data_IF_976963599378
#
_entry.id   IF_976963599378
#
_cell.length_a   1.000
_cell.length_b   1.000
_cell.length_c   1.000
_cell.angle_alpha   90.00
_cell.angle_beta   90.00
_cell.angle_gamma   90.00
#
_symmetry.space_group_name_H-M   'P 1'
#
loop_
_entity.id
_entity.type
_entity.pdbx_description
1 polymer ?
#
# COMPACT_ATOMS: atom_id res chain seq x y z
N UNK A 1 0.98 -31.02 -6.97
CA UNK A 1 -0.44 -31.37 -6.62
C UNK A 1 -0.21 -30.34 -5.09
N UNK A 2 -1.35 -29.59 -4.79
CA UNK A 2 -1.82 -28.65 -3.43
C UNK A 2 -1.08 -27.33 -3.72
N UNK A 3 -1.95 -26.84 -5.26
CA UNK A 3 -1.99 -25.10 -4.86
C UNK A 3 -3.18 -24.57 -4.44
N UNK A 4 -3.81 -25.96 -4.22
CA UNK A 4 -5.75 -25.79 -4.47
C UNK A 4 -5.88 -25.92 -2.61
N UNK A 5 -4.91 -26.54 -1.61
CA UNK A 5 -5.84 -26.49 -0.07
C UNK A 5 -5.26 -25.19 0.76
N UNK A 6 -4.25 -24.04 0.10
CA UNK A 6 -4.05 -23.03 0.65
C UNK A 6 -4.70 -21.91 0.11
N UNK A 7 -5.95 -21.73 -0.42
CA UNK A 7 -7.09 -21.04 -0.61
C UNK A 7 -8.05 -20.99 -0.27
N UNK A 8 -8.04 -22.76 0.62
CA UNK A 8 -8.78 -22.85 1.71
C UNK A 8 -8.77 -22.13 3.03
N UNK A 9 -7.49 -21.74 3.06
CA UNK A 9 -7.10 -21.07 4.25
C UNK A 9 -7.71 -19.78 4.62
N UNK A 10 -8.07 -19.28 3.30
CA UNK A 10 -8.69 -17.88 3.48
C UNK A 10 -9.91 -17.75 3.36
N UNK A 11 -10.64 -18.81 3.27
CA UNK A 11 -12.36 -18.43 3.28
C UNK A 11 -12.45 -18.84 5.07
N UNK A 12 -11.80 -19.82 5.88
CA UNK A 12 -11.97 -19.81 6.78
C UNK A 12 -11.39 -18.80 8.04
N UNK A 13 -10.83 -18.22 7.59
CA UNK A 13 -9.98 -16.58 8.26
C UNK A 13 -11.74 -15.79 8.59
N UNK A 14 -12.53 -15.52 7.35
CA UNK A 14 -13.85 -14.77 7.07
C UNK A 14 -14.61 -15.27 7.67
N UNK A 15 -14.85 -16.68 7.59
CA UNK A 15 -15.90 -17.48 8.76
C UNK A 15 -15.80 -17.39 10.09
N UNK A 16 -14.38 -16.94 10.90
CA UNK A 16 -14.57 -17.09 11.96
C UNK A 16 -14.61 -16.08 13.14
N UNK A 17 -14.87 -14.49 12.17
CA UNK A 17 -14.93 -13.18 12.96
C UNK A 17 -16.08 -13.32 13.56
N UNK A 18 -17.17 -14.01 13.53
CA UNK A 18 -18.71 -14.19 14.42
C UNK A 18 -18.88 -14.82 15.62
N UNK A 19 -17.68 -14.92 16.56
CA UNK A 19 -17.87 -15.16 17.72
C UNK A 19 -16.29 -14.90 18.58
N UNK A 20 -16.17 -14.16 19.53
CA UNK A 20 -15.32 -14.13 20.59
C UNK A 20 -14.47 -12.76 20.86
N UNK A 21 -15.52 -12.24 21.87
CA UNK A 21 -15.03 -10.84 22.26
C UNK A 21 -13.07 -11.22 23.12
N UNK A 22 -12.75 -10.43 23.26
CA UNK A 22 -11.34 -9.91 24.30
C UNK A 22 -10.14 -10.76 23.89
N UNK A 23 -9.39 -10.01 23.06
CA UNK A 23 -8.43 -10.04 23.24
C UNK A 23 -7.62 -8.26 22.97
N UNK A 24 -7.78 -7.75 23.73
CA UNK A 24 -7.20 -5.69 23.50
C UNK A 24 -5.08 -6.66 23.26
N UNK A 25 -4.86 -6.40 21.58
CA UNK A 25 -3.49 -6.08 21.30
C UNK A 25 -3.58 -4.77 21.30
N UNK A 26 -2.73 -3.83 22.56
CA UNK A 26 -2.71 -2.67 22.04
C UNK A 26 -1.20 -2.76 21.50
N UNK A 27 -1.38 -2.26 19.88
CA UNK A 27 0.07 -1.39 18.72
C UNK A 27 -0.69 -0.10 18.74
N UNK A 28 0.57 0.50 19.94
CA UNK A 28 0.93 1.71 19.43
C UNK A 28 1.83 2.37 18.40
N UNK A 29 1.10 2.06 16.78
CA UNK A 29 1.87 2.75 15.58
C UNK A 29 0.01 2.43 14.89
N UNK A 30 -0.21 4.28 15.30
CA UNK A 30 -1.35 4.36 14.06
C UNK A 30 -0.67 4.89 12.76
N UNK A 31 -1.61 4.05 12.11
CA UNK A 31 -1.23 3.85 10.74
C UNK A 31 -2.12 5.33 9.99
N UNK A 32 -1.40 5.36 9.10
CA UNK A 32 -2.39 6.86 8.43
C UNK A 32 -3.64 7.19 8.06
N UNK A 33 -4.30 7.97 8.72
CA UNK A 33 -6.07 8.04 8.12
C UNK A 33 -6.18 8.16 6.86
N UNK A 34 -6.58 7.23 6.10
CA UNK A 34 -7.23 7.28 4.83
C UNK A 34 -8.56 7.77 4.58
N UNK A 35 -9.02 8.61 5.43
CA UNK A 35 -10.03 9.23 5.05
C UNK A 35 -10.59 11.21 5.69
N UNK A 36 -9.34 11.25 6.67
CA UNK A 36 -8.94 12.45 6.89
C UNK A 36 -9.11 13.95 6.30
N UNK A 37 -10.23 14.33 5.95
CA UNK A 37 -9.63 15.57 5.44
C UNK A 37 -9.18 16.92 6.75
N UNK A 38 -7.77 16.60 7.04
CA UNK A 38 -7.33 17.63 7.50
C UNK A 38 -6.60 18.61 6.75
N UNK A 39 -6.56 19.60 7.02
CA UNK A 39 -6.35 20.49 5.74
C UNK A 39 -4.31 20.22 6.32
N UNK A 40 -3.98 19.70 4.99
CA UNK A 40 -2.36 18.95 4.81
C UNK A 40 -1.56 20.27 5.01
N UNK A 41 -0.38 19.75 5.96
CA UNK A 41 0.91 21.01 5.98
C UNK A 41 1.69 20.74 4.77
N UNK A 42 1.52 21.84 4.16
CA UNK A 42 2.19 21.68 3.08
C UNK A 42 3.71 20.84 2.64
N UNK A 43 4.38 19.91 2.07
CA UNK A 43 5.57 19.55 1.94
C UNK A 43 5.36 18.09 2.18
N UNK A 44 6.48 17.08 1.49
CA UNK A 44 7.09 15.92 2.12
C UNK A 44 7.47 15.79 2.85
N UNK A 45 7.23 16.17 4.04
CA UNK A 45 7.82 16.29 5.58
C UNK A 45 6.55 15.89 6.22
N UNK A 46 5.64 16.37 5.73
CA UNK A 46 4.23 16.74 6.04
C UNK A 46 3.18 15.01 6.08
N UNK A 47 3.63 14.50 5.11
CA UNK A 47 2.88 12.88 4.52
C UNK A 47 3.89 11.74 5.24
N UNK A 48 4.94 12.39 5.00
CA UNK A 48 6.01 10.73 5.61
C UNK A 48 7.15 10.81 6.28
N UNK A 49 7.71 9.70 6.53
CA UNK A 49 8.95 9.76 6.63
C UNK A 49 10.36 9.92 6.15
N UNK A 50 11.16 10.65 6.57
CA UNK A 50 12.49 11.06 5.54
C UNK A 50 13.06 10.12 4.65
N UNK A 51 12.80 8.94 4.87
CA UNK A 51 13.51 8.06 4.48
C UNK A 51 12.42 7.75 2.87
N UNK A 52 11.33 7.35 3.25
CA UNK A 52 9.90 7.28 1.70
C UNK A 52 9.93 8.68 0.85
N UNK A 53 10.40 9.57 1.92
CA UNK A 53 10.65 11.24 0.75
C UNK A 53 11.76 10.93 0.00
N UNK A 54 12.87 10.21 0.37
CA UNK A 54 14.29 9.73 0.36
C UNK A 54 13.63 9.28 -1.36
N UNK A 55 12.95 8.15 -1.14
CA UNK A 55 12.48 7.19 -2.37
C UNK A 55 11.80 7.46 -3.34
N UNK A 56 10.89 8.35 -2.87
CA UNK A 56 10.43 9.10 -3.91
C UNK A 56 11.26 10.23 -4.83
N UNK A 57 11.89 10.97 -4.38
CA UNK A 57 12.74 11.98 -4.95
C UNK A 57 13.75 11.06 -5.55
N UNK A 58 14.68 10.06 -5.52
CA UNK A 58 15.53 9.27 -5.82
C UNK A 58 14.73 8.26 -7.63
N UNK A 59 13.63 7.63 -6.98
CA UNK A 59 12.87 7.63 -8.13
C UNK A 59 12.26 8.61 -9.03
N UNK A 60 12.26 9.78 -8.91
CA UNK A 60 11.41 11.01 -9.86
C UNK A 60 10.64 10.77 -10.26
N UNK A 61 9.29 10.53 -9.05
CA UNK A 61 7.87 9.98 -9.29
C UNK A 61 7.02 11.56 -9.92
N UNK A 62 6.28 11.80 -10.74
CA UNK A 62 6.19 13.04 -11.27
C UNK A 62 4.27 12.93 -10.96
N UNK A 63 3.37 14.24 -11.14
CA UNK A 63 2.29 13.96 -10.32
C UNK A 63 1.40 12.66 -11.28
N UNK A 64 1.57 12.41 -12.45
CA UNK A 64 1.42 11.62 -13.00
C UNK A 64 1.14 9.96 -12.22
N UNK A 65 2.25 9.57 -12.11
CA UNK A 65 2.72 8.95 -11.36
C UNK A 65 2.36 8.87 -9.79
N UNK A 66 2.00 9.31 -9.23
CA UNK A 66 0.97 10.02 -8.11
C UNK A 66 -0.65 9.87 -8.48
N UNK A 67 -1.00 9.88 -9.69
CA UNK A 67 -2.66 9.90 -9.67
C UNK A 67 -2.28 8.15 -9.71
N UNK A 68 -1.72 7.62 -10.70
CA UNK A 68 -1.59 6.37 -10.66
C UNK A 68 -1.05 5.25 -9.10
N UNK A 69 -0.66 5.95 -8.76
CA UNK A 69 -0.61 5.35 -6.88
C UNK A 69 -2.17 5.46 -6.38
N UNK A 70 -2.31 6.73 -6.40
CA UNK A 70 -3.68 6.95 -6.29
C UNK A 70 -4.86 5.49 -6.52
N UNK A 71 -5.12 5.60 -7.69
CA UNK A 71 -5.90 4.48 -8.97
C UNK A 71 -5.33 3.30 -8.30
N UNK A 72 -4.30 2.97 -7.74
CA UNK A 72 -4.09 1.22 -7.41
C UNK A 72 -4.35 1.26 -6.17
N UNK A 73 -3.71 2.11 -5.48
CA UNK A 73 -4.69 2.24 -3.89
C UNK A 73 -6.14 2.23 -3.68
N UNK A 74 -6.78 3.13 -4.73
CA UNK A 74 -8.61 2.93 -4.69
C UNK A 74 -8.80 1.38 -5.45
N UNK A 75 -8.14 0.63 -6.21
CA UNK A 75 -8.86 -0.84 -6.85
C UNK A 75 -8.15 -1.52 -6.28
N UNK A 76 -7.37 -1.55 -6.08
CA UNK A 76 -6.41 -2.72 -4.92
C UNK A 76 -5.74 -3.31 -6.32
N UNK A 77 -4.91 -2.61 -7.16
CA UNK A 77 -5.00 -3.39 -8.34
C UNK A 77 -2.90 -2.79 -8.62
N UNK A 78 -1.93 -3.18 -8.33
CA UNK A 78 -0.73 -2.62 -7.93
C UNK A 78 0.35 -3.32 -9.06
N UNK A 79 -0.51 -3.40 -9.89
CA UNK A 79 0.71 -4.51 -11.22
C UNK A 79 0.56 -3.00 -11.97
N UNK A 80 0.33 -2.34 -12.42
CA UNK A 80 0.64 -1.00 -13.40
C UNK A 80 1.63 -0.21 -12.67
N UNK A 81 1.58 0.47 -11.55
CA UNK A 81 2.25 1.05 -10.82
C UNK A 81 3.40 0.27 -10.23
N UNK A 82 3.30 -1.09 -9.98
CA UNK A 82 4.84 -1.87 -9.71
C UNK A 82 5.37 -2.02 -11.08
N UNK A 83 5.14 -1.86 -12.02
CA UNK A 83 6.11 -1.77 -12.99
C UNK A 83 6.75 -0.73 -13.12
N UNK A 84 5.68 0.82 -13.36
CA UNK A 84 6.18 1.86 -13.28
C UNK A 84 7.62 2.14 -12.05
N UNK A 85 7.58 1.49 -11.14
CA UNK A 85 8.74 1.74 -9.99
C UNK A 85 10.10 1.35 -10.51
N UNK A 86 9.70 0.22 -10.71
CA UNK A 86 10.77 -0.97 -11.60
C UNK A 86 11.50 -0.16 -12.63
N UNK A 87 10.71 0.54 -13.69
CA UNK A 87 11.27 1.03 -14.63
C UNK A 87 11.79 2.33 -13.90
N UNK A 88 11.66 3.23 -12.89
CA UNK A 88 11.70 3.76 -12.65
C UNK A 88 13.64 3.45 -12.11
N UNK A 89 13.29 2.55 -11.13
CA UNK A 89 13.90 1.74 -10.45
C UNK A 89 15.66 1.62 -11.51
N UNK A 90 15.11 1.00 -12.40
CA UNK A 90 16.40 0.66 -13.41
C UNK A 90 16.93 1.65 -14.19
N UNK A 91 16.57 3.08 -13.98
CA UNK A 91 17.33 4.33 -14.07
C UNK A 91 18.31 4.70 -13.11
N UNK A 92 18.24 4.35 -12.01
CA UNK A 92 19.10 4.59 -11.32
C UNK A 92 20.25 3.57 -10.76
N UNK A 93 20.33 2.34 -11.53
CA UNK A 93 21.61 1.49 -11.60
C UNK A 93 22.68 1.57 -12.01
N UNK A 94 22.36 2.57 -13.30
CA UNK A 94 23.48 3.42 -13.84
C UNK A 94 24.28 4.69 -13.10
N UNK A 95 23.55 4.49 -12.00
CA UNK A 95 24.56 5.98 -11.38
C UNK A 95 24.49 6.20 -9.67
N UNK A 96 24.03 5.21 -9.02
CA UNK A 96 24.94 4.87 -7.98
C UNK A 96 23.77 3.68 -7.21
N UNK A 97 24.46 2.47 -6.80
CA UNK A 97 24.18 1.48 -6.24
C UNK A 97 23.38 1.57 -4.72
N UNK A 98 24.06 2.33 -3.65
CA UNK A 98 23.69 2.62 -2.63
C UNK A 98 22.38 3.18 -2.92
N UNK A 99 21.43 4.03 -3.90
CA UNK A 99 20.77 4.28 -4.23
C UNK A 99 19.52 3.67 -4.20
N UNK A 100 19.97 2.89 -5.15
CA UNK A 100 19.54 1.49 -5.91
C UNK A 100 18.88 0.75 -4.49
N UNK A 101 19.74 0.67 -3.32
CA UNK A 101 19.49 -0.92 -2.29
C UNK A 101 18.58 0.25 -1.35
N UNK A 102 18.81 1.51 -1.59
CA UNK A 102 17.66 2.21 -0.37
C UNK A 102 16.03 2.13 -1.36
N UNK A 103 15.76 2.09 -2.85
CA UNK A 103 14.53 2.29 -3.76
C UNK A 103 14.02 0.75 -3.94
N UNK A 104 15.18 -0.42 -3.76
CA UNK A 104 14.53 -2.09 -3.87
C UNK A 104 13.80 -1.99 -2.76
N UNK A 105 13.88 -1.77 -1.12
CA UNK A 105 13.41 -2.05 -0.32
C UNK A 105 11.68 -1.78 0.24
N UNK A 106 12.04 -0.58 -1.27
CA UNK A 106 10.43 -0.24 -0.85
C UNK A 106 9.56 -0.91 -2.42
N UNK A 107 10.20 -1.51 -3.37
CA UNK A 107 9.68 -2.38 -4.53
C UNK A 107 8.43 -2.98 -3.97
N UNK A 108 7.23 -3.51 -4.52
CA UNK A 108 6.61 -4.62 -4.28
C UNK A 108 7.00 -6.15 -4.27
N UNK A 109 7.45 -7.00 -3.83
CA UNK A 109 7.69 -8.36 -4.23
C UNK A 109 6.64 -8.82 -5.20
N UNK A 110 6.73 -10.04 -6.09
CA UNK A 110 5.74 -10.71 -7.02
C UNK A 110 4.55 -11.29 -6.14
N UNK A 111 5.23 -12.14 -5.08
CA UNK A 111 4.41 -12.81 -4.08
C UNK A 111 3.29 -12.02 -3.86
N UNK A 112 3.30 -10.40 -3.35
CA UNK A 112 2.42 -9.51 -2.74
C UNK A 112 1.82 -9.39 -4.03
N UNK A 113 2.24 -8.26 -5.04
CA UNK A 113 1.15 -8.37 -6.22
C UNK A 113 0.37 -9.46 -6.88
N UNK A 114 0.87 -10.92 -6.39
CA UNK A 114 0.07 -12.14 -7.07
C UNK A 114 -0.75 -12.17 -5.50
N UNK A 115 -1.02 -12.08 -4.55
CA UNK A 115 -2.21 -12.42 -3.29
C UNK A 115 -2.88 -11.16 -3.65
N UNK A 116 -2.60 -9.93 -4.05
CA UNK A 116 -3.64 -8.84 -4.09
C UNK A 116 -4.58 -8.89 -5.30
N UNK A 117 -3.85 -9.53 -6.22
CA UNK A 117 -4.09 -10.08 -7.86
C UNK A 117 -5.22 -11.52 -7.77
N UNK A 118 -4.93 -12.38 -6.58
CA UNK A 118 -5.76 -13.58 -6.22
C UNK A 118 -7.07 -12.98 -5.35
N UNK A 119 -7.60 -12.04 -5.24
CA UNK A 119 -8.60 -11.40 -4.39
C UNK A 119 -9.90 -11.36 -6.04
N UNK A 120 -11.02 -12.04 -5.14
CA UNK A 120 -12.08 -12.01 -6.63
C UNK A 120 -12.96 -10.98 -6.22
N UNK A 121 -13.29 -10.67 -7.65
CA UNK A 121 -14.24 -9.38 -8.09
C UNK A 121 -15.09 -9.08 -6.97
N UNK A 122 -15.47 -10.03 -6.23
CA UNK A 122 -16.81 -9.77 -5.18
C UNK A 122 -16.04 -9.45 -3.84
N UNK A 123 -14.96 -9.63 -3.71
CA UNK A 123 -13.56 -9.47 -2.36
C UNK A 123 -13.06 -7.91 -2.83
N UNK A 124 -12.89 -7.60 -3.93
CA UNK A 124 -12.41 -6.35 -4.51
C UNK A 124 -13.70 -5.32 -4.51
N UNK A 125 -14.89 -5.66 -4.77
CA UNK A 125 -15.97 -4.96 -4.76
C UNK A 125 -16.53 -4.53 -3.19
N UNK A 126 -16.26 -5.50 -2.51
CA UNK A 126 -16.91 -5.47 -1.06
C UNK A 126 -15.64 -4.28 -0.26
N UNK A 127 -13.84 -4.29 -0.88
CA UNK A 127 -13.48 -3.58 -0.55
C UNK A 127 -13.15 -1.88 -1.14
N UNK A 128 -13.92 -2.14 -2.31
CA UNK A 128 -14.35 -0.55 -2.70
C UNK A 128 -15.82 -0.13 -2.06
N UNK A 129 -16.79 -0.76 -1.68
CA UNK A 129 -17.46 -0.59 -0.76
C UNK A 129 -16.97 0.48 0.31
N UNK A 130 -15.98 -0.19 1.25
CA UNK A 130 -15.13 0.01 2.41
C UNK A 130 -14.75 1.31 2.47
N UNK A 131 -14.22 1.29 0.89
CA UNK A 131 -13.33 2.69 0.84
C UNK A 131 -14.43 3.61 0.43
N UNK A 132 -15.33 3.53 -0.35
CA UNK A 132 -16.30 4.60 -0.16
C UNK A 132 -17.44 5.01 0.87
N UNK A 133 -17.07 4.16 1.86
CA UNK A 133 -17.61 4.18 3.21
C UNK A 133 -16.88 4.51 4.31
N UNK A 134 -15.81 5.11 3.92
CA UNK A 134 -14.47 5.23 5.21
C UNK A 134 -14.42 4.16 6.47
N UNK A 135 -13.94 3.30 5.96
CA UNK A 135 -13.97 2.04 7.04
C UNK A 135 -12.22 2.30 6.69
N UNK A 136 -11.85 3.01 6.95
CA UNK A 136 -9.85 2.99 6.60
C UNK A 136 -9.42 2.08 7.59
N UNK A 137 -10.00 1.31 8.76
CA UNK A 137 -9.28 0.77 10.25
C UNK A 137 -9.80 -0.60 9.37
N UNK A 138 -11.19 -0.70 8.54
CA UNK A 138 -11.25 -2.47 7.87
C UNK A 138 -10.33 -2.85 7.19
N UNK A 139 -9.90 -1.43 6.09
CA UNK A 139 -9.05 -1.47 4.52
C UNK A 139 -7.87 -1.98 5.24
N UNK A 140 -7.10 -1.46 6.49
CA UNK A 140 -5.75 -1.48 7.55
C UNK A 140 -5.96 -2.73 7.11
N UNK A 141 -6.90 -3.69 8.05
CA UNK A 141 -7.49 -5.12 8.74
C UNK A 141 -6.79 -6.12 7.25
N UNK A 142 -7.73 -5.66 6.48
CA UNK A 142 -7.79 -6.74 5.45
C UNK A 142 -6.53 -6.65 4.33
N UNK A 143 -5.54 -5.18 4.59
CA UNK A 143 -4.25 -5.29 3.65
C UNK A 143 -3.03 -6.61 4.77
N UNK A 144 -3.79 -6.04 6.09
CA UNK A 144 -2.39 -6.72 7.22
C UNK A 144 -2.43 -7.86 6.77
N UNK A 145 -3.83 -8.45 6.66
CA UNK A 145 -4.25 -9.93 6.84
C UNK A 145 -3.32 -10.57 5.56
N UNK A 146 -3.50 -9.95 4.31
CA UNK A 146 -2.83 -10.07 3.39
C UNK A 146 -1.21 -10.51 3.40
N UNK A 147 -0.79 -9.19 4.01
CA UNK A 147 0.91 -8.95 4.54
C UNK A 147 1.49 -10.43 5.45
N UNK A 148 0.38 -10.96 6.67
CA UNK A 148 0.85 -11.90 7.58
C UNK A 148 0.34 -13.05 6.79
N UNK A 149 -0.25 -13.34 5.33
CA UNK A 149 -0.20 -14.58 5.09
C UNK A 149 0.69 -14.86 4.05
N UNK A 150 1.50 -13.68 3.81
CA UNK A 150 3.16 -14.15 2.53
C UNK A 150 3.85 -14.86 3.90
N UNK A 151 5.09 -15.25 2.93
CA UNK A 151 6.34 -16.04 3.30
C UNK A 151 7.22 -14.41 4.43
N UNK A 152 7.75 -14.56 5.68
CA UNK A 152 8.33 -13.71 6.45
C UNK A 152 8.98 -12.91 5.90
N UNK A 153 10.03 -13.72 4.74
CA UNK A 153 10.80 -12.74 4.54
C UNK A 153 10.17 -11.78 2.89
N UNK A 154 8.60 -11.80 3.35
CA UNK A 154 8.40 -11.24 2.15
C UNK A 154 7.42 -10.07 2.80
N UNK A 155 7.13 -10.44 4.00
CA UNK A 155 5.71 -9.20 4.76
C UNK A 155 6.86 -7.78 5.14
N UNK A 156 8.05 -7.90 5.39
CA UNK A 156 9.07 -6.95 5.29
C UNK A 156 9.05 -5.76 4.06
N UNK A 157 9.10 -5.94 2.82
CA UNK A 157 8.99 -5.95 1.59
C UNK A 157 7.95 -5.21 1.08
N UNK A 158 6.44 -5.91 1.70
CA UNK A 158 4.97 -5.32 1.44
C UNK A 158 4.77 -4.54 2.25
N UNK A 159 5.28 -4.30 3.61
CA UNK A 159 4.67 -3.51 4.62
C UNK A 159 5.53 -2.22 4.15
N UNK A 160 6.90 -1.73 3.66
CA UNK A 160 7.35 -1.00 3.10
C UNK A 160 6.86 -0.56 1.69
N UNK A 161 6.37 -1.36 0.82
CA UNK A 161 5.78 -0.66 -0.48
C UNK A 161 4.39 0.05 0.14
N UNK A 162 4.02 -0.64 1.10
CA UNK A 162 2.62 -0.09 1.30
C UNK A 162 2.81 1.51 2.41
N UNK A 163 3.60 1.35 3.23
CA UNK A 163 4.54 2.89 3.49
C UNK A 163 4.44 3.52 2.11
N UNK A 164 5.03 3.46 1.47
CA UNK A 164 5.44 4.41 0.19
C UNK A 164 3.98 4.73 -0.56
N UNK A 165 3.17 3.65 -0.64
CA UNK A 165 1.95 3.80 -1.31
C UNK A 165 1.16 5.04 -0.14
N UNK A 166 0.86 5.10 1.04
CA UNK A 166 0.09 5.89 1.73
C UNK A 166 0.99 6.87 1.31
N UNK A 167 1.95 7.19 0.93
CA UNK A 167 2.71 8.93 0.95
C UNK A 167 2.67 9.33 -0.04
N UNK A 168 2.54 8.44 -1.02
CA UNK A 168 2.15 8.73 -2.50
C UNK A 168 0.75 9.45 -2.30
N UNK A 169 -0.16 8.81 -1.94
CA UNK A 169 -1.66 8.93 -1.95
C UNK A 169 -1.80 10.51 -1.39
N UNK A 170 -0.89 10.66 0.25
CA UNK A 170 -1.25 11.73 1.10
C UNK A 170 -0.11 13.04 -0.41
N UNK A 171 0.68 12.91 -0.55
CA UNK A 171 1.05 14.08 -1.69
C UNK A 171 0.46 14.31 -2.71
N UNK A 172 -0.33 13.22 -3.20
CA UNK A 172 -1.16 13.71 -4.52
C UNK A 172 -2.15 14.31 -3.94
N UNK A 173 -3.07 14.09 -2.66
CA UNK A 173 -4.12 14.96 -2.27
C UNK A 173 -3.54 16.57 -1.45
N UNK A 174 -2.41 16.44 -1.50
CA UNK A 174 -1.91 17.75 -0.94
C UNK A 174 -1.42 19.07 -2.21
N UNK A 175 -0.89 18.21 -2.75
CA UNK A 175 -0.81 18.72 -4.09
C UNK A 175 -1.93 19.06 -5.30
N UNK A 176 -3.35 18.79 -4.84
CA UNK A 176 -5.01 19.01 -5.16
C UNK A 176 -5.15 20.46 -4.51
N UNK A 177 -4.77 21.18 -4.05
CA UNK A 177 -5.29 22.24 -3.64
C UNK A 177 -6.25 23.57 -4.57
N UNK A 178 -7.75 23.19 -4.73
CA UNK A 178 -8.53 24.09 -5.05
C UNK A 178 -7.66 25.40 -5.53
N UNK A 179 -8.16 25.92 -6.70
CA UNK A 179 -7.70 27.21 -6.64
C UNK A 179 -8.86 28.29 -5.88
N UNK A 180 -8.25 29.04 -5.37
CA UNK A 180 -8.35 30.45 -4.80
C UNK A 180 -9.42 31.53 -5.34
N UNK A 181 -10.57 31.14 -5.52
CA UNK A 181 -11.85 31.77 -6.09
C UNK A 181 -11.84 32.96 -4.79
#
# INVERSE_FOLDING_TARGET
MCFRDRVLGIVLVFASVNNRTDAIFNFAAGWPSWQRQIPAPTGLGACGSAQVATVVLLLRLTPMDLTEAKDSMTLWNFESFSKTLYDRASQIEGQNLYNLFVVERFLPSDEFIAAVNALTVVQKGHIGELSIGGRAAELEQIMNGIILSLPLEVQMKARNFMELMDILVCLHSSLQEPPYY
#
